data_IF_149251743103
#
_entry.id   IF_149251743103
#
_cell.length_a   1.000
_cell.length_b   1.000
_cell.length_c   1.000
_cell.angle_alpha   90.00
_cell.angle_beta   90.00
_cell.angle_gamma   90.00
#
_symmetry.space_group_name_H-M   'P 1'
#
loop_
_entity.id
_entity.type
_entity.pdbx_description
1 polymer ?
#
# COMPACT_ATOMS: atom_id res chain seq x y z
N UNK A 1 -37.91 -15.64 30.02
CA UNK A 1 -37.46 -17.28 29.96
C UNK A 1 -35.98 -16.80 30.56
N UNK A 2 -35.58 -17.44 31.25
CA UNK A 2 -34.05 -17.02 32.38
C UNK A 2 -33.65 -18.35 31.09
N UNK A 3 -31.90 -17.46 30.73
CA UNK A 3 -31.17 -18.43 29.87
C UNK A 3 -30.76 -20.06 30.52
N UNK A 4 -30.61 -21.04 30.26
CA UNK A 4 -30.17 -22.28 30.36
C UNK A 4 -28.40 -21.74 30.61
N UNK A 5 -27.97 -22.28 31.81
CA UNK A 5 -26.34 -22.61 31.77
C UNK A 5 -25.27 -22.83 30.26
N UNK A 6 -26.29 -23.53 29.85
CA UNK A 6 -25.81 -23.96 28.59
C UNK A 6 -25.72 -23.27 27.33
N UNK A 7 -26.85 -22.33 27.53
CA UNK A 7 -27.58 -21.35 26.39
C UNK A 7 -26.30 -20.11 26.10
N UNK A 8 -25.82 -19.81 27.75
CA UNK A 8 -25.52 -19.00 28.09
C UNK A 8 -23.43 -19.04 27.69
N UNK A 9 -22.94 -20.29 28.02
CA UNK A 9 -21.71 -20.97 27.31
C UNK A 9 -21.96 -20.97 25.83
N UNK A 10 -23.13 -21.62 25.10
CA UNK A 10 -23.33 -21.19 23.99
C UNK A 10 -23.07 -20.37 23.18
N UNK A 11 -23.95 -18.80 23.70
CA UNK A 11 -23.69 -17.90 23.38
C UNK A 11 -22.42 -16.91 23.39
N UNK A 12 -21.43 -17.33 24.30
CA UNK A 12 -20.44 -17.06 25.04
C UNK A 12 -19.05 -17.89 24.11
N UNK A 13 -18.91 -18.76 23.40
CA UNK A 13 -18.35 -19.87 22.48
C UNK A 13 -19.12 -19.37 21.12
N UNK A 14 -20.00 -19.05 20.82
CA UNK A 14 -20.31 -17.97 19.51
C UNK A 14 -19.37 -16.92 19.48
N UNK A 15 -19.70 -16.11 20.80
CA UNK A 15 -18.78 -14.66 20.78
C UNK A 15 -17.32 -15.03 20.56
N UNK A 16 -17.04 -15.75 21.38
CA UNK A 16 -15.44 -16.18 21.28
C UNK A 16 -14.98 -16.59 19.63
N UNK A 17 -15.40 -17.43 19.03
CA UNK A 17 -15.46 -17.97 17.65
C UNK A 17 -15.22 -17.22 17.05
N UNK A 18 -16.15 -15.99 16.85
CA UNK A 18 -15.49 -14.83 15.70
C UNK A 18 -13.96 -14.34 15.90
N UNK A 19 -13.45 -14.47 16.94
CA UNK A 19 -12.12 -14.14 17.44
C UNK A 19 -11.03 -15.30 16.92
N UNK A 20 -11.75 -16.70 16.52
CA UNK A 20 -11.02 -18.29 16.48
C UNK A 20 -9.62 -17.71 15.79
N UNK A 21 -9.15 -16.72 14.35
CA UNK A 21 -8.53 -16.19 13.75
C UNK A 21 -7.91 -15.43 14.37
N UNK A 22 -8.07 -14.91 15.27
CA UNK A 22 -6.92 -14.05 16.33
C UNK A 22 -6.38 -14.39 17.28
N UNK A 23 -5.01 -13.95 17.47
CA UNK A 23 -4.75 -14.05 18.66
C UNK A 23 -5.09 -13.07 19.94
N UNK A 24 -5.82 -13.50 21.02
CA UNK A 24 -6.64 -12.81 22.06
C UNK A 24 -5.29 -12.55 23.26
N UNK A 25 -5.48 -11.47 23.45
CA UNK A 25 -4.74 -10.89 24.90
C UNK A 25 -5.75 -11.53 25.98
N UNK A 26 -5.14 -11.09 27.03
CA UNK A 26 -5.86 -11.67 28.20
C UNK A 26 -6.60 -11.25 28.79
N UNK A 27 -6.83 -9.78 28.37
CA UNK A 27 -7.57 -8.64 28.91
C UNK A 27 -8.44 -8.69 28.09
N UNK A 28 -8.54 -9.01 27.06
CA UNK A 28 -9.57 -9.04 25.63
C UNK A 28 -10.80 -10.57 26.11
N UNK A 29 -9.93 -11.64 26.26
CA UNK A 29 -10.90 -13.04 27.16
C UNK A 29 -11.57 -12.29 28.54
N UNK A 30 -11.24 -11.93 29.21
CA UNK A 30 -11.74 -11.07 31.02
C UNK A 30 -12.86 -10.41 30.41
N UNK A 31 -12.87 -9.21 29.21
CA UNK A 31 -13.85 -8.44 28.71
C UNK A 31 -15.10 -8.99 27.88
N UNK A 32 -14.57 -9.97 27.46
CA UNK A 32 -15.55 -10.90 26.81
C UNK A 32 -16.23 -11.92 27.87
N UNK A 33 -15.41 -12.03 28.81
CA UNK A 33 -16.17 -13.25 29.95
C UNK A 33 -17.11 -11.82 30.49
N UNK A 34 -16.76 -11.02 31.22
CA UNK A 34 -17.39 -9.74 31.81
C UNK A 34 -18.76 -9.54 30.82
N UNK A 35 -18.39 -9.64 29.37
CA UNK A 35 -19.94 -9.19 28.68
C UNK A 35 -20.58 -10.36 28.27
N UNK A 36 -20.36 -11.29 28.84
CA UNK A 36 -21.16 -12.44 28.44
C UNK A 36 -22.31 -13.14 29.70
N UNK A 37 -22.01 -12.41 30.32
CA UNK A 37 -23.33 -12.65 32.05
C UNK A 37 -22.86 -14.16 31.77
N UNK A 38 -21.71 -14.65 32.31
CA UNK A 38 -21.53 -16.23 32.80
C UNK A 38 -20.99 -16.48 34.52
N UNK A 39 -21.76 -17.12 34.92
CA UNK A 39 -21.23 -16.93 36.48
C UNK A 39 -20.46 -18.11 36.77
N UNK A 40 -19.99 -18.31 37.79
CA UNK A 40 -18.70 -19.17 38.26
C UNK A 40 -19.24 -20.51 37.84
N UNK A 41 -20.48 -20.96 38.05
CA UNK A 41 -20.84 -22.34 37.71
C UNK A 41 -20.89 -22.42 36.08
N UNK A 42 -21.02 -21.44 35.73
CA UNK A 42 -21.11 -21.88 33.92
C UNK A 42 -19.36 -22.17 33.46
N UNK A 43 -18.56 -21.31 34.40
CA UNK A 43 -17.27 -21.60 34.27
C UNK A 43 -16.70 -22.87 34.75
N UNK A 44 -17.16 -23.64 36.01
CA UNK A 44 -17.07 -24.93 35.60
C UNK A 44 -17.13 -26.04 34.67
N UNK A 45 -18.71 -25.83 33.97
CA UNK A 45 -19.25 -26.41 33.26
C UNK A 45 -18.58 -26.26 31.98
N UNK A 46 -17.59 -24.77 31.51
CA UNK A 46 -16.50 -25.17 30.70
C UNK A 46 -15.09 -26.32 31.29
N UNK A 47 -15.24 -26.27 32.43
CA UNK A 47 -13.80 -26.93 32.62
C UNK A 47 -13.92 -28.53 32.47
N UNK A 48 -15.30 -28.64 33.07
CA UNK A 48 -15.60 -29.98 33.19
C UNK A 48 -15.80 -30.92 31.69
N UNK A 49 -16.58 -29.62 30.75
CA UNK A 49 -16.40 -30.18 29.34
C UNK A 49 -15.04 -30.30 28.57
N UNK A 50 -14.27 -29.23 28.81
CA UNK A 50 -12.76 -29.58 28.66
C UNK A 50 -12.29 -30.76 29.15
N UNK A 51 -12.02 -31.31 30.51
CA UNK A 51 -11.88 -32.02 30.50
C UNK A 51 -12.00 -33.42 29.84
N UNK A 52 -13.67 -33.52 30.09
CA UNK A 52 -14.14 -34.70 29.54
C UNK A 52 -13.68 -35.42 27.87
N UNK A 53 -13.86 -34.46 26.96
CA UNK A 53 -12.76 -33.98 25.48
C UNK A 53 -11.59 -34.34 25.45
N UNK A 54 -10.62 -33.89 26.04
CA UNK A 54 -9.71 -34.10 26.64
C UNK A 54 -9.06 -35.20 26.83
N UNK A 55 -9.67 -35.94 27.81
CA UNK A 55 -9.34 -37.57 28.32
C UNK A 55 -9.61 -38.42 27.14
N UNK A 56 -10.87 -38.04 26.42
CA UNK A 56 -10.89 -38.85 25.03
C UNK A 56 -9.86 -38.54 23.97
N UNK A 57 -9.51 -37.61 23.76
CA UNK A 57 -8.50 -37.00 22.46
C UNK A 57 -7.27 -38.07 23.24
N UNK A 58 -6.79 -37.81 24.82
CA UNK A 58 -5.88 -38.59 25.41
C UNK A 58 -5.68 -40.44 24.89
N UNK A 59 -7.18 -40.86 25.05
CA UNK A 59 -7.07 -41.97 24.54
C UNK A 59 -7.11 -42.51 23.37
N UNK A 60 -7.98 -41.44 22.53
CA UNK A 60 -7.57 -42.17 21.03
C UNK A 60 -6.17 -41.38 20.58
N UNK A 61 -5.29 -41.04 21.33
CA UNK A 61 -3.58 -40.25 20.80
C UNK A 61 -2.87 -42.22 21.78
N UNK A 62 -3.88 -42.72 22.59
CA UNK A 62 -2.54 -43.74 23.16
C UNK A 62 -3.42 -45.22 22.47
N UNK A 63 -4.45 -44.98 21.73
CA UNK A 63 -4.87 -46.02 20.53
C UNK A 63 -4.16 -46.17 19.37
N UNK A 64 -3.57 -44.67 19.14
CA UNK A 64 -2.96 -44.85 17.78
C UNK A 64 -3.47 -43.90 16.93
N UNK A 65 -4.72 -43.32 17.19
CA UNK A 65 -5.69 -42.56 16.17
C UNK A 65 -5.12 -41.01 16.47
N UNK A 66 -4.12 -40.84 15.19
CA UNK A 66 -3.67 -39.55 15.99
C UNK A 66 -5.00 -38.28 15.29
N UNK A 67 -5.28 -38.38 14.42
CA UNK A 67 -5.78 -37.67 13.45
C UNK A 67 -7.31 -36.85 13.85
N UNK A 68 -7.99 -38.17 14.61
CA UNK A 68 -9.00 -38.45 15.23
C UNK A 68 -8.75 -38.01 16.95
N UNK A 69 -7.71 -38.27 17.27
CA UNK A 69 -7.21 -37.59 18.27
C UNK A 69 -7.32 -35.67 18.35
N UNK A 70 -6.53 -35.08 17.52
CA UNK A 70 -6.44 -34.08 17.11
C UNK A 70 -7.92 -33.47 16.63
N UNK A 71 -8.39 -34.07 15.52
CA UNK A 71 -9.91 -33.52 15.32
C UNK A 71 -10.47 -33.10 17.02
N UNK A 72 -10.52 -33.73 17.60
CA UNK A 72 -11.36 -33.96 18.97
C UNK A 72 -10.78 -33.17 19.56
N UNK A 73 -9.28 -32.69 19.80
CA UNK A 73 -8.69 -31.39 20.51
C UNK A 73 -8.89 -30.32 19.92
N UNK A 74 -8.48 -30.26 18.52
CA UNK A 74 -9.46 -28.84 18.34
C UNK A 74 -10.77 -28.40 18.78
N UNK A 75 -11.82 -29.57 18.93
CA UNK A 75 -12.99 -28.58 19.07
C UNK A 75 -13.07 -28.48 20.40
N UNK A 76 -12.46 -28.26 21.30
CA UNK A 76 -11.82 -27.81 22.69
C UNK A 76 -11.34 -26.60 22.56
N UNK A 77 -10.29 -26.24 21.84
CA UNK A 77 -9.93 -24.93 21.63
C UNK A 77 -10.36 -23.54 21.98
N UNK A 78 -11.25 -23.44 21.44
CA UNK A 78 -12.27 -22.28 22.47
C UNK A 78 -12.21 -22.30 24.27
N UNK A 79 -12.47 -23.35 24.44
CA UNK A 79 -12.59 -23.97 26.18
C UNK A 79 -11.54 -23.40 26.71
N UNK A 80 -10.15 -24.14 25.93
CA UNK A 80 -8.96 -24.19 26.75
C UNK A 80 -8.39 -22.62 26.77
N UNK A 81 -9.05 -21.34 26.39
CA UNK A 81 -8.99 -20.08 26.36
C UNK A 81 -9.17 -19.23 27.07
N UNK A 82 -10.11 -19.72 28.40
CA UNK A 82 -10.72 -19.46 29.55
C UNK A 82 -9.52 -19.08 30.58
N UNK A 83 -8.89 -20.47 30.64
CA UNK A 83 -7.66 -20.38 31.92
C UNK A 83 -6.10 -20.95 31.35
N UNK A 84 -5.16 -19.98 32.08
CA UNK A 84 -3.94 -20.01 31.49
C UNK A 84 -3.29 -21.52 31.87
N UNK A 85 -3.82 -22.31 32.92
CA UNK A 85 -3.77 -23.84 33.47
C UNK A 85 -4.13 -24.62 32.22
N UNK A 86 -5.25 -24.54 31.88
CA UNK A 86 -6.06 -25.14 30.70
C UNK A 86 -5.83 -24.98 29.37
N UNK A 87 -5.31 -23.73 28.87
CA UNK A 87 -4.84 -23.33 27.78
C UNK A 87 -3.53 -24.13 27.74
N UNK A 88 -3.02 -24.03 28.93
CA UNK A 88 -1.22 -24.99 29.06
C UNK A 88 -1.24 -26.57 28.56
N UNK A 89 -2.10 -27.00 29.35
CA UNK A 89 -2.38 -29.01 28.98
C UNK A 89 -2.66 -28.68 27.59
N UNK A 90 -4.14 -27.85 27.05
CA UNK A 90 -4.19 -28.30 25.80
C UNK A 90 -3.07 -28.12 24.49
N UNK A 91 -2.45 -27.23 25.19
CA UNK A 91 -1.22 -26.27 24.17
C UNK A 91 0.04 -27.87 24.25
N UNK A 92 0.25 -27.97 25.10
CA UNK A 92 1.11 -29.22 25.13
C UNK A 92 0.90 -30.42 24.93
N UNK A 93 -0.06 -30.78 24.54
CA UNK A 93 -0.71 -32.20 23.97
C UNK A 93 -1.15 -31.46 22.27
N UNK A 94 -1.44 -30.47 22.13
CA UNK A 94 -1.59 -30.44 20.87
C UNK A 94 -0.04 -30.36 19.85
N UNK A 95 0.92 -29.57 20.13
CA UNK A 95 2.37 -29.53 20.03
C UNK A 95 2.84 -31.07 20.16
N UNK A 96 2.14 -31.65 20.85
CA UNK A 96 2.79 -33.13 20.76
C UNK A 96 2.40 -34.12 19.66
N UNK A 97 0.80 -33.82 19.25
CA UNK A 97 0.28 -34.31 18.22
C UNK A 97 0.92 -34.06 17.06
N UNK A 98 0.55 -32.65 16.72
CA UNK A 98 1.24 -31.73 15.41
C UNK A 98 2.92 -32.57 15.04
N UNK A 99 3.59 -32.36 16.27
CA UNK A 99 4.82 -33.06 16.08
C UNK A 99 4.76 -35.06 15.54
N UNK A 100 4.00 -35.39 15.80
CA UNK A 100 3.39 -36.81 15.24
C UNK A 100 3.12 -37.07 13.94
N UNK A 101 1.77 -35.96 13.90
CA UNK A 101 1.29 -35.73 12.09
C UNK A 101 2.24 -35.29 11.54
N UNK A 102 2.96 -34.32 11.70
CA UNK A 102 3.76 -33.40 10.81
C UNK A 102 3.11 -33.25 9.18
N UNK A 103 1.97 -32.50 9.38
CA UNK A 103 0.89 -32.60 7.89
C UNK A 103 1.20 -30.47 8.05
N UNK A 104 1.59 -30.55 6.53
CA UNK A 104 1.48 -29.08 6.35
C UNK A 104 0.47 -28.33 6.45
N UNK A 105 -0.45 -28.84 6.33
CA UNK A 105 -2.14 -28.09 7.38
C UNK A 105 -2.22 -28.18 8.58
N UNK A 106 -1.69 -29.13 9.43
CA UNK A 106 -1.47 -28.82 10.84
C UNK A 106 -0.63 -28.06 11.81
N UNK A 107 0.31 -27.99 10.90
CA UNK A 107 1.66 -27.21 10.86
C UNK A 107 1.31 -25.52 10.82
N UNK A 108 0.33 -25.10 10.09
CA UNK A 108 -0.57 -23.67 9.30
C UNK A 108 -1.23 -23.65 10.61
N UNK A 109 -1.70 -24.64 11.03
CA UNK A 109 -2.67 -24.45 12.42
C UNK A 109 -1.54 -24.43 13.88
N UNK A 110 -0.97 -24.57 13.98
CA UNK A 110 0.04 -24.70 14.83
C UNK A 110 0.55 -23.28 15.10
N UNK A 111 0.88 -23.07 13.90
CA UNK A 111 1.34 -21.40 14.17
C UNK A 111 0.72 -20.70 15.23
N UNK A 112 -0.53 -20.29 14.78
CA UNK A 112 -1.56 -19.60 15.43
C UNK A 112 -1.62 -20.22 17.04
N UNK A 113 -1.72 -21.72 17.35
CA UNK A 113 -2.04 -21.90 18.18
C UNK A 113 -0.50 -21.76 19.45
N UNK A 114 0.49 -21.59 18.86
CA UNK A 114 1.71 -21.42 19.35
C UNK A 114 1.83 -19.62 19.64
N UNK A 115 1.33 -19.07 18.91
CA UNK A 115 1.01 -17.45 19.07
C UNK A 115 0.03 -16.76 20.11
N UNK A 116 -0.89 -17.81 19.90
CA UNK A 116 -1.71 -17.54 21.10
C UNK A 116 -1.18 -18.11 22.90
N UNK A 117 -0.32 -19.16 22.69
CA UNK A 117 0.85 -19.63 23.74
C UNK A 117 1.70 -18.30 24.29
N UNK A 118 2.18 -17.95 23.54
CA UNK A 118 3.32 -16.86 23.11
C UNK A 118 2.03 -15.79 24.49
N UNK A 119 1.16 -15.26 23.59
CA UNK A 119 0.04 -14.45 24.78
C UNK A 119 -0.13 -14.80 26.04
N UNK A 120 -0.26 -16.10 26.35
CA UNK A 120 -0.35 -16.26 28.26
C UNK A 120 0.62 -16.34 28.47
N UNK A 121 1.96 -16.27 27.99
CA UNK A 121 2.97 -16.10 28.51
C UNK A 121 3.75 -17.82 28.94
N UNK A 122 3.23 -19.02 28.03
CA UNK A 122 3.63 -20.41 28.43
C UNK A 122 5.18 -20.35 27.38
N UNK A 123 5.23 -19.67 26.46
CA UNK A 123 6.25 -19.97 25.12
C UNK A 123 6.72 -18.48 25.32
N UNK A 124 8.04 -18.43 25.30
CA UNK A 124 9.11 -17.23 25.05
C UNK A 124 9.40 -16.89 23.70
N UNK A 125 9.61 -17.72 23.07
CA UNK A 125 10.12 -17.72 21.63
C UNK A 125 9.32 -18.69 20.73
N UNK A 126 8.71 -18.03 19.54
CA UNK A 126 7.99 -18.98 18.44
C UNK A 126 9.10 -18.90 17.36
N UNK A 127 9.43 -19.83 17.19
CA UNK A 127 10.55 -20.07 15.66
C UNK A 127 9.38 -19.79 14.23
N UNK A 128 9.37 -18.87 13.88
CA UNK A 128 8.51 -18.45 12.89
C UNK A 128 9.34 -18.60 11.50
N UNK A 129 10.59 -18.89 11.92
CA UNK A 129 11.41 -18.73 10.48
C UNK A 129 11.46 -19.97 9.69
N UNK A 130 11.48 -21.07 9.89
CA UNK A 130 11.24 -21.75 9.20
C UNK A 130 10.42 -21.81 8.07
N UNK A 131 9.44 -21.58 8.25
CA UNK A 131 7.73 -21.74 7.32
C UNK A 131 7.72 -20.34 6.09
N UNK A 132 8.13 -19.31 7.02
CA UNK A 132 8.02 -18.35 5.72
C UNK A 132 9.14 -17.46 5.19
N UNK A 133 10.16 -17.88 5.73
CA UNK A 133 11.49 -18.24 4.88
C UNK A 133 11.91 -18.79 4.10
N UNK A 134 10.97 -20.27 4.03
CA UNK A 134 11.42 -21.07 2.72
C UNK A 134 10.68 -20.55 1.64
N UNK A 135 9.45 -20.61 1.72
CA UNK A 135 8.37 -19.93 0.78
C UNK A 135 9.16 -18.80 -0.23
N UNK A 136 9.89 -17.80 0.99
CA UNK A 136 10.68 -16.49 -0.09
C UNK A 136 11.63 -16.95 -0.54
N UNK A 137 12.41 -18.16 -0.40
CA UNK A 137 13.75 -18.27 -0.54
C UNK A 137 13.40 -19.14 -1.65
N UNK A 138 12.37 -20.20 -1.73
CA UNK A 138 11.93 -20.52 -3.52
C UNK A 138 11.71 -19.47 -4.18
N UNK A 139 10.97 -18.67 -4.15
CA UNK A 139 10.44 -17.42 -5.29
C UNK A 139 12.41 -16.30 -5.12
N UNK A 140 12.72 -16.35 -4.35
CA UNK A 140 14.28 -15.80 -4.34
C UNK A 140 15.35 -16.59 -5.84
N UNK A 141 14.90 -17.97 -4.76
CA UNK A 141 15.68 -18.92 -6.58
C UNK A 141 15.22 -18.69 -7.58
N UNK A 142 14.16 -19.03 -7.81
CA UNK A 142 12.81 -19.18 -8.98
C UNK A 142 13.07 -17.62 -9.72
N UNK A 143 13.08 -16.51 -8.92
CA UNK A 143 14.03 -15.20 -10.06
C UNK A 143 15.33 -15.08 -9.68
N UNK A 144 15.94 -15.69 -9.34
CA UNK A 144 17.27 -15.81 -9.33
C UNK A 144 17.90 -16.48 -10.74
N UNK A 145 16.93 -17.94 -10.88
CA UNK A 145 17.46 -18.37 -12.12
C UNK A 145 16.64 -17.99 -12.90
N UNK A 146 15.72 -17.58 -13.15
CA UNK A 146 14.73 -16.56 -14.44
C UNK A 146 15.91 -15.50 -14.86
N UNK A 147 16.40 -15.40 -13.71
CA UNK A 147 17.69 -13.82 -13.97
C UNK A 147 18.85 -14.37 -14.48
N UNK A 148 19.38 -15.66 -14.19
CA UNK A 148 20.31 -16.14 -14.79
C UNK A 148 20.32 -16.93 -16.49
N UNK A 149 18.63 -17.56 -16.63
CA UNK A 149 18.19 -17.95 -18.26
C UNK A 149 18.51 -16.49 -18.79
N UNK A 150 17.86 -15.76 -18.37
CA UNK A 150 17.89 -14.46 -19.00
C UNK A 150 19.18 -13.52 -19.36
N UNK A 151 19.65 -13.83 -18.83
CA UNK A 151 21.80 -12.92 -18.74
C UNK A 151 22.08 -14.34 -19.84
N UNK A 152 22.01 -15.57 -19.45
CA UNK A 152 22.43 -16.60 -20.43
C UNK A 152 21.83 -16.38 -22.06
N UNK A 153 20.69 -15.84 -21.80
CA UNK A 153 20.22 -15.98 -23.53
C UNK A 153 20.03 -14.96 -23.97
N UNK A 154 20.75 -13.23 -23.18
CA UNK A 154 21.16 -12.35 -23.59
C UNK A 154 22.79 -12.34 -23.90
N UNK A 155 23.48 -13.01 -23.28
CA UNK A 155 24.93 -13.46 -23.28
C UNK A 155 24.86 -14.09 -24.77
N UNK A 156 24.13 -15.30 -25.26
CA UNK A 156 24.14 -15.99 -26.26
C UNK A 156 23.86 -15.24 -27.31
N UNK A 157 22.84 -14.38 -27.44
CA UNK A 157 22.31 -13.39 -28.35
C UNK A 157 23.81 -12.79 -28.76
N UNK A 158 24.38 -11.99 -27.94
CA UNK A 158 25.20 -10.88 -28.14
C UNK A 158 26.48 -11.60 -28.55
N UNK A 159 26.61 -12.80 -28.01
CA UNK A 159 28.12 -13.82 -28.47
C UNK A 159 27.88 -13.96 -30.08
N UNK A 160 26.54 -14.74 -30.31
CA UNK A 160 26.07 -15.15 -31.79
C UNK A 160 26.53 -13.74 -33.11
N UNK A 161 25.72 -12.76 -32.36
CA UNK A 161 25.71 -11.40 -32.79
C UNK A 161 27.15 -10.45 -33.28
N UNK A 162 28.50 -10.94 -32.34
CA UNK A 162 29.25 -10.83 -32.29
C UNK A 162 30.10 -11.28 -33.07
N UNK A 163 30.05 -12.35 -32.93
CA UNK A 163 30.68 -13.88 -33.98
C UNK A 163 30.43 -13.87 -35.42
N UNK A 164 29.58 -13.26 -35.38
CA UNK A 164 28.56 -12.79 -36.96
C UNK A 164 29.38 -11.72 -37.89
N UNK A 165 29.68 -10.63 -37.06
CA UNK A 165 31.10 -9.53 -36.73
C UNK A 165 32.12 -9.46 -36.88
N UNK A 166 32.93 -10.63 -35.75
CA UNK A 166 33.92 -11.06 -36.16
C UNK A 166 34.63 -11.83 -37.03
N UNK A 167 34.54 -11.93 -38.47
CA UNK A 167 34.86 -12.50 -39.41
C UNK A 167 35.61 -11.61 -40.35
N UNK A 168 36.68 -10.57 -39.96
CA UNK A 168 37.54 -10.44 -40.50
C UNK A 168 38.23 -8.81 -39.50
N UNK A 169 39.92 -9.17 -39.92
CA UNK A 169 40.80 -8.09 -38.86
C UNK A 169 41.26 -8.29 -37.61
N UNK A 170 42.55 -8.37 -37.72
CA UNK A 170 43.27 -8.56 -36.42
C UNK A 170 43.88 -6.67 -36.58
N UNK A 171 44.35 -6.77 -34.90
CA UNK A 171 45.25 -5.39 -34.96
C UNK A 171 45.10 -5.36 -33.07
N UNK A 172 46.69 -5.76 -32.88
CA UNK A 172 46.96 -5.59 -31.67
C UNK A 172 47.08 -3.76 -31.07
N UNK A 173 47.20 -3.57 -29.86
CA UNK A 173 47.44 -2.64 -29.44
C UNK A 173 47.14 -2.15 -27.61
N UNK A 174 47.92 -2.71 -26.94
CA UNK A 174 48.54 -1.89 -25.40
C UNK A 174 47.67 -1.79 -24.58
N UNK A 175 47.81 -2.21 -23.42
CA UNK A 175 47.33 -1.66 -22.44
C UNK A 175 48.17 -1.07 -21.76
N UNK A 176 47.31 0.30 -21.28
CA UNK A 176 48.21 1.19 -20.19
C UNK A 176 47.07 1.12 -19.16
N UNK A 177 47.96 0.99 -17.83
CA UNK A 177 47.06 0.95 -16.41
C UNK A 177 47.62 3.01 -16.25
N UNK A 178 46.24 3.54 -15.71
CA UNK A 178 46.84 4.82 -14.73
C UNK A 178 45.79 4.67 -14.02
N UNK A 179 45.78 4.69 -12.42
CA UNK A 179 45.34 5.30 -11.25
C UNK A 179 45.20 6.38 -11.33
N UNK A 180 44.04 6.93 -11.29
CA UNK A 180 43.81 8.37 -10.21
C UNK A 180 42.57 8.27 -9.52
N UNK A 181 42.64 7.93 -8.48
CA UNK A 181 41.76 8.55 -6.78
C UNK A 181 41.29 9.96 -7.05
N UNK A 182 40.22 10.64 -8.04
CA UNK A 182 39.78 11.77 -7.24
C UNK A 182 38.80 11.90 -6.31
N UNK A 183 38.93 12.91 -5.58
CA UNK A 183 38.26 12.86 -4.17
C UNK A 183 37.11 13.45 -4.88
N UNK A 184 35.69 12.76 -4.53
CA UNK A 184 34.65 13.09 -4.78
C UNK A 184 33.45 14.87 -4.07
N UNK A 185 34.11 15.44 -5.33
CA UNK A 185 33.22 16.41 -4.94
C UNK A 185 32.11 17.12 -5.79
N UNK A 186 30.97 17.81 -5.95
CA UNK A 186 30.16 17.41 -6.58
C UNK A 186 30.26 17.81 -8.30
N UNK A 187 30.26 16.98 -9.45
CA UNK A 187 30.95 17.55 -10.65
C UNK A 187 30.31 18.81 -11.34
N UNK A 188 31.70 19.71 -11.59
CA UNK A 188 31.81 21.17 -11.74
C UNK A 188 30.66 21.27 -12.82
N UNK A 189 29.64 22.19 -12.92
CA UNK A 189 28.89 22.90 -13.63
C UNK A 189 29.61 23.19 -14.97
N UNK A 190 29.80 22.75 -16.59
CA UNK A 190 30.48 23.29 -17.23
C UNK A 190 29.76 24.38 -18.31
N UNK A 191 28.32 24.25 -18.09
CA UNK A 191 27.50 25.43 -18.82
C UNK A 191 26.13 24.80 -18.30
N UNK A 192 25.00 25.50 -18.16
CA UNK A 192 23.87 25.68 -18.62
C UNK A 192 23.23 26.50 -19.60
N UNK A 193 22.24 25.74 -20.17
CA UNK A 193 21.66 26.24 -21.12
C UNK A 193 19.74 25.87 -21.08
N UNK A 194 19.35 26.53 -21.49
CA UNK A 194 17.36 26.86 -21.51
C UNK A 194 17.16 25.83 -22.40
N UNK A 195 16.51 25.49 -22.14
CA UNK A 195 15.50 24.16 -23.39
C UNK A 195 14.63 24.54 -24.30
N UNK A 196 15.09 24.28 -25.87
CA UNK A 196 13.17 24.85 -25.86
C UNK A 196 12.25 23.82 -25.54
N UNK A 197 11.25 23.87 -25.17
CA UNK A 197 10.35 22.73 -25.00
C UNK A 197 9.31 22.93 -25.85
N UNK A 198 8.80 22.09 -26.58
CA UNK A 198 7.95 21.66 -27.45
C UNK A 198 6.64 20.54 -26.68
N UNK A 199 5.54 21.21 -26.18
CA UNK A 199 4.36 20.23 -25.55
C UNK A 199 3.22 19.95 -26.96
N UNK A 200 3.19 19.27 -27.44
CA UNK A 200 2.55 18.24 -28.20
C UNK A 200 0.67 17.28 -27.84
N UNK A 201 -0.09 18.21 -27.43
CA UNK A 201 -1.15 17.33 -27.32
C UNK A 201 -1.53 16.10 -28.26
N UNK A 202 -1.40 15.09 -27.94
CA UNK A 202 -1.37 14.11 -29.18
C UNK A 202 -2.88 13.68 -29.30
N UNK A 203 -4.09 14.21 -28.51
CA UNK A 203 -5.46 13.70 -28.15
C UNK A 203 -5.91 14.68 -29.14
N UNK A 204 -6.28 14.17 -30.43
CA UNK A 204 -7.52 14.85 -30.99
C UNK A 204 -9.11 14.83 -30.07
N UNK A 205 -9.03 16.10 -29.74
CA UNK A 205 -10.61 16.42 -28.89
C UNK A 205 -9.92 16.37 -27.54
N UNK A 206 -9.53 17.09 -26.48
CA UNK A 206 -10.18 18.36 -26.31
C UNK A 206 -9.65 19.77 -25.84
N UNK A 207 -10.18 20.85 -26.62
CA UNK A 207 -9.54 22.02 -26.06
C UNK A 207 -10.06 22.73 -25.27
N UNK A 208 -10.29 21.97 -23.89
CA UNK A 208 -11.47 22.99 -23.08
C UNK A 208 -11.32 21.92 -21.34
N UNK A 209 -10.29 20.91 -21.54
CA UNK A 209 -10.43 20.62 -20.15
C UNK A 209 -8.86 20.25 -19.42
N UNK A 210 -8.04 20.37 -20.06
CA UNK A 210 -6.61 20.81 -19.71
C UNK A 210 -5.76 21.56 -20.51
N UNK A 211 -4.49 22.29 -19.96
CA UNK A 211 -3.31 22.68 -20.68
C UNK A 211 -1.77 22.34 -19.69
N UNK A 212 -0.72 22.26 -20.49
CA UNK A 212 0.69 22.16 -19.99
C UNK A 212 1.38 23.23 -19.46
N UNK A 213 1.52 23.73 -18.59
CA UNK A 213 2.42 24.50 -17.82
C UNK A 213 3.92 24.27 -17.77
N UNK A 214 4.80 25.47 -18.37
CA UNK A 214 5.97 24.46 -17.96
C UNK A 214 6.54 25.98 -17.38
N UNK A 215 7.20 25.49 -16.27
CA UNK A 215 8.12 25.96 -14.94
C UNK A 215 9.75 26.63 -15.28
N UNK A 216 9.96 25.43 -15.31
CA UNK A 216 11.16 25.32 -16.33
C UNK A 216 11.70 23.91 -16.97
N UNK A 217 13.04 24.70 -18.16
CA UNK A 217 13.75 23.30 -18.60
C UNK A 217 14.99 23.87 -19.33
N UNK A 218 15.66 22.78 -18.50
CA UNK A 218 17.35 22.93 -18.61
C UNK A 218 18.43 21.77 -18.57
N UNK A 219 19.52 21.99 -19.64
CA UNK A 219 20.89 21.07 -19.39
C UNK A 219 21.47 21.57 -18.91
N UNK A 220 22.15 21.04 -17.62
CA UNK A 220 23.31 21.02 -16.88
C UNK A 220 24.41 20.05 -17.82
N UNK A 221 25.16 20.57 -18.07
CA UNK A 221 26.60 19.58 -18.95
C UNK A 221 27.72 19.84 -17.90
N UNK A 222 28.21 18.47 -17.74
CA UNK A 222 29.25 18.64 -16.98
C UNK A 222 29.96 17.74 -18.03
N UNK A 223 31.01 17.49 -17.22
CA UNK A 223 32.31 16.85 -18.28
C UNK A 223 32.28 15.43 -18.26
N UNK A 224 31.78 14.62 -18.25
CA UNK A 224 30.92 12.82 -18.35
C UNK A 224 29.44 12.78 -19.06
N UNK A 225 28.70 13.88 -18.01
CA UNK A 225 27.42 13.75 -18.66
C UNK A 225 26.79 15.09 -19.00
N UNK A 226 25.40 14.36 -19.21
CA UNK A 226 24.52 16.03 -19.79
C UNK A 226 23.35 15.12 -18.45
N UNK A 227 22.93 16.62 -17.91
CA UNK A 227 21.81 16.25 -17.12
C UNK A 227 20.71 17.28 -17.50
N UNK A 228 19.50 16.42 -18.10
CA UNK A 228 18.13 16.75 -17.89
C UNK A 228 17.16 17.20 -16.99
N UNK A 229 16.83 18.29 -17.01
CA UNK A 229 15.67 18.89 -16.34
C UNK A 229 14.32 19.58 -16.75
N UNK A 230 13.52 19.13 -16.35
CA UNK A 230 12.54 19.54 -16.84
C UNK A 230 11.39 19.22 -15.90
N UNK A 231 10.74 21.26 -15.34
CA UNK A 231 9.62 21.14 -14.45
C UNK A 231 8.34 21.66 -15.13
N UNK A 232 7.38 20.76 -15.57
CA UNK A 232 6.24 21.26 -15.94
C UNK A 232 4.90 20.95 -14.97
N UNK A 233 4.14 21.18 -15.50
CA UNK A 233 2.68 21.06 -15.03
C UNK A 233 1.22 20.59 -15.77
N UNK A 234 0.74 19.42 -15.34
CA UNK A 234 -0.94 19.59 -16.02
C UNK A 234 -2.05 20.33 -15.20
N UNK A 235 -2.48 21.08 -15.95
CA UNK A 235 -3.34 22.28 -15.21
C UNK A 235 -4.99 21.64 -15.87
N UNK A 236 -5.66 21.75 -15.43
CA UNK A 236 -7.08 21.55 -15.71
C UNK A 236 -8.45 22.77 -15.00
N UNK A 237 -8.89 23.24 -16.16
CA UNK A 237 -9.79 24.39 -15.19
C UNK A 237 -11.35 23.91 -15.10
N UNK A 238 -11.60 22.43 -15.22
CA UNK A 238 -13.14 21.93 -15.03
C UNK A 238 -12.91 20.86 -14.29
N UNK A 239 -12.32 19.75 -14.57
CA UNK A 239 -12.44 18.61 -13.76
C UNK A 239 -10.82 17.95 -13.12
N UNK A 240 -10.61 17.43 -11.31
CA UNK A 240 -9.87 16.89 -11.46
C UNK A 240 -9.23 16.04 -12.01
N UNK A 241 -8.10 15.87 -12.47
CA UNK A 241 -7.24 14.97 -13.01
C UNK A 241 -7.25 13.56 -11.88
N UNK A 242 -7.72 11.94 -12.53
CA UNK A 242 -7.38 11.01 -11.59
C UNK A 242 -5.54 10.60 -11.96
N UNK A 243 -5.70 10.21 -13.28
CA UNK A 243 -4.22 9.62 -14.21
C UNK A 243 -3.29 10.47 -15.54
N UNK A 244 -2.76 10.86 -15.35
CA UNK A 244 -1.73 11.15 -16.73
C UNK A 244 -0.87 10.41 -17.01
N UNK A 245 -0.64 9.55 -18.09
CA UNK A 245 0.23 9.17 -18.85
C UNK A 245 0.58 10.46 -20.16
N UNK A 246 2.47 10.60 -19.90
CA UNK A 246 2.89 11.96 -20.16
C UNK A 246 4.45 10.71 -21.10
N UNK A 247 4.81 10.96 -22.10
CA UNK A 247 6.22 10.77 -22.46
C UNK A 247 6.83 12.02 -22.38
N UNK A 248 8.65 11.69 -22.49
CA UNK A 248 9.45 12.91 -22.11
C UNK A 248 10.31 12.58 -23.36
N UNK A 249 10.66 12.99 -24.52
CA UNK A 249 11.95 12.69 -25.64
C UNK A 249 12.77 13.87 -25.74
N UNK A 250 13.99 13.82 -25.95
CA UNK A 250 14.96 14.16 -25.90
C UNK A 250 15.48 13.84 -27.09
N UNK A 251 15.81 15.10 -27.86
CA UNK A 251 16.27 15.13 -29.15
C UNK A 251 17.77 15.73 -29.50
N UNK A 252 18.39 15.05 -30.30
CA UNK A 252 19.85 15.91 -30.76
C UNK A 252 19.50 17.07 -31.89
N UNK A 253 20.58 17.22 -31.91
CA UNK A 253 20.71 18.59 -33.04
C UNK A 253 20.57 18.85 -34.25
N UNK A 254 20.28 17.48 -34.54
CA UNK A 254 20.05 16.72 -36.02
C UNK A 254 18.50 16.43 -36.24
N UNK A 255 17.56 16.83 -35.06
CA UNK A 255 16.39 15.73 -34.93
C UNK A 255 15.92 14.49 -34.82
N UNK A 256 16.89 13.70 -34.37
CA UNK A 256 17.41 12.02 -33.82
C UNK A 256 16.99 12.13 -31.96
N UNK A 257 16.09 11.06 -31.89
CA UNK A 257 15.68 10.63 -30.61
C UNK A 257 16.64 10.17 -29.96
N UNK A 258 16.98 10.86 -28.67
CA UNK A 258 18.30 10.39 -27.32
C UNK A 258 17.54 9.18 -27.07
N UNK A 259 16.39 10.08 -26.50
CA UNK A 259 15.34 9.43 -25.49
C UNK A 259 14.30 9.32 -25.68
N UNK A 260 13.73 8.39 -24.97
CA UNK A 260 12.00 8.06 -25.28
C UNK A 260 11.58 7.60 -24.48
N UNK A 261 11.24 8.06 -23.19
CA UNK A 261 10.54 7.30 -22.09
C UNK A 261 9.22 7.88 -21.58
N UNK A 262 8.25 7.26 -21.06
CA UNK A 262 6.76 6.69 -21.20
C UNK A 262 6.81 7.05 -19.66
N UNK A 263 5.95 7.37 -18.99
CA UNK A 263 5.74 8.01 -17.56
C UNK A 263 3.64 7.93 -16.73
N UNK A 264 3.56 7.03 -15.91
CA UNK A 264 2.74 6.94 -15.54
C UNK A 264 2.13 7.95 -13.94
N UNK A 265 1.65 8.41 -14.13
CA UNK A 265 1.38 8.98 -12.70
C UNK A 265 -0.48 9.29 -12.26
N UNK A 266 -0.39 8.56 -11.27
CA UNK A 266 -2.01 8.39 -10.51
C UNK A 266 -2.15 9.37 -8.90
N UNK A 267 -3.09 9.75 -9.11
CA UNK A 267 -3.50 10.81 -7.76
C UNK A 267 -2.93 10.99 -6.79
N UNK A 268 -1.79 11.28 -5.94
CA UNK A 268 -1.64 11.83 -4.54
C UNK A 268 -0.18 12.89 -4.64
N UNK A 269 -0.37 13.95 -5.49
CA UNK A 269 0.94 14.23 -5.84
C UNK A 269 1.05 15.50 -4.92
N UNK A 270 2.28 16.07 -4.61
CA UNK A 270 2.58 17.24 -4.11
C UNK A 270 2.64 18.55 -4.57
N UNK A 271 1.32 19.45 -4.26
CA UNK A 271 1.54 20.65 -5.47
C UNK A 271 2.52 21.12 -5.05
N UNK A 272 3.92 21.72 -5.86
CA UNK A 272 4.90 22.06 -6.17
C UNK A 272 4.66 23.60 -6.43
N UNK A 273 3.38 24.11 -7.24
CA UNK A 273 3.19 24.95 -8.56
C UNK A 273 2.31 26.13 -7.50
N UNK A 274 2.49 27.51 -7.64
CA UNK A 274 1.44 28.31 -7.46
C UNK A 274 0.30 28.41 -7.66
N UNK A 275 -0.04 27.88 -9.32
CA UNK A 275 -1.42 27.67 -10.04
C UNK A 275 -2.06 26.24 -10.11
N UNK A 276 -3.33 26.19 -10.31
CA UNK A 276 -4.00 24.88 -10.08
C UNK A 276 -3.14 23.62 -11.07
N UNK A 277 -2.55 23.55 -10.81
CA UNK A 277 -1.65 22.30 -11.40
C UNK A 277 -1.97 21.33 -10.30
N UNK A 278 -2.82 20.10 -11.13
CA UNK A 278 -3.61 18.76 -10.66
C UNK A 278 -2.18 17.78 -10.64
N UNK A 279 -1.22 18.20 -11.79
CA UNK A 279 -0.52 17.03 -11.60
C UNK A 279 0.97 17.69 -11.84
N UNK A 280 2.24 17.53 -11.08
CA UNK A 280 3.56 17.97 -11.46
C UNK A 280 4.45 17.03 -12.10
N UNK A 281 5.06 17.61 -12.60
CA UNK A 281 6.10 16.25 -13.61
C UNK A 281 7.26 17.25 -13.56
N UNK A 282 8.33 16.52 -12.38
CA UNK A 282 9.46 17.07 -12.10
C UNK A 282 10.34 15.37 -12.64
N UNK A 283 11.32 15.94 -13.60
CA UNK A 283 11.96 15.21 -14.44
C UNK A 283 12.97 15.19 -14.69
N UNK A 284 14.60 14.62 -14.31
CA UNK A 284 15.79 14.41 -14.22
C UNK A 284 16.12 13.53 -14.74
N UNK A 285 16.70 13.52 -16.00
CA UNK A 285 17.53 12.34 -17.00
C UNK A 285 18.68 13.22 -17.32
N UNK A 286 20.18 11.87 -16.45
CA UNK A 286 21.31 12.00 -16.88
C UNK A 286 21.93 11.05 -18.35
N UNK A 287 22.55 11.88 -19.22
CA UNK A 287 22.99 11.23 -20.60
C UNK A 287 24.59 11.48 -20.54
N UNK A 288 25.06 10.17 -20.53
CA UNK A 288 26.41 9.75 -20.41
C UNK A 288 27.11 10.37 -21.59
N UNK A 289 28.21 10.97 -22.01
CA UNK A 289 28.79 12.05 -22.68
C UNK A 289 29.09 11.52 -24.24
N UNK A 290 29.59 10.12 -23.71
CA UNK A 290 29.98 8.92 -25.10
C UNK A 290 28.74 9.42 -26.37
N UNK A 291 27.80 10.07 -26.41
CA UNK A 291 26.71 10.28 -27.02
C UNK A 291 27.41 11.92 -27.46
N UNK A 292 27.91 12.28 -28.55
CA UNK A 292 28.55 12.93 -29.23
C UNK A 292 27.71 14.99 -29.84
N UNK A 293 26.84 14.18 -29.39
CA UNK A 293 25.12 15.08 -30.13
C UNK A 293 24.96 16.07 -29.33
N UNK A 294 24.39 17.33 -29.25
CA UNK A 294 24.09 18.12 -28.72
C UNK A 294 23.02 18.70 -28.21
N UNK A 295 21.91 17.79 -27.74
CA UNK A 295 20.55 18.00 -27.47
C UNK A 295 20.30 19.35 -27.14
N UNK A 296 18.91 19.79 -28.39
CA UNK A 296 18.52 21.06 -27.67
C UNK A 296 17.00 21.23 -27.28
N UNK A 297 16.71 20.44 -27.22
CA UNK A 297 15.19 19.64 -27.49
C UNK A 297 14.46 18.79 -26.89
N UNK A 298 13.77 19.13 -25.65
CA UNK A 298 12.75 18.65 -24.86
C UNK A 298 11.09 18.53 -25.41
N UNK A 299 10.05 17.18 -25.72
CA UNK A 299 9.15 17.69 -25.97
C UNK A 299 8.55 16.65 -24.96
N UNK A 300 7.36 17.10 -24.52
CA UNK A 300 6.54 16.47 -23.42
C UNK A 300 5.05 16.19 -23.87
N UNK A 301 4.93 15.28 -24.01
CA UNK A 301 3.74 14.64 -24.74
C UNK A 301 2.66 13.80 -24.16
N UNK A 302 1.79 14.89 -23.66
CA UNK A 302 0.55 13.84 -22.50
C UNK A 302 0.28 13.04 -23.66
N UNK A 303 -0.11 11.80 -23.34
CA UNK A 303 -0.94 11.09 -23.92
C UNK A 303 -1.93 10.29 -23.95
N UNK A 304 -1.92 10.84 -22.89
CA UNK A 304 -3.38 10.09 -21.90
C UNK A 304 -3.84 11.12 -20.55
N UNK A 305 -4.93 11.43 -20.36
CA UNK A 305 -5.24 12.09 -19.22
C UNK A 305 -6.55 11.40 -19.36
N UNK A 306 -6.52 10.74 -18.09
CA UNK A 306 -7.97 10.10 -17.29
C UNK A 306 -8.45 11.09 -16.36
N UNK A 307 -9.41 11.82 -16.70
CA UNK A 307 -10.36 12.98 -15.50
C UNK A 307 -11.48 11.82 -14.88
N UNK A 308 -11.36 12.21 -13.58
CA UNK A 308 -12.48 11.93 -13.03
C UNK A 308 -13.94 11.80 -13.64
N UNK A 309 -14.44 10.74 -13.89
CA UNK A 309 -15.55 10.43 -14.95
C UNK A 309 -16.34 9.06 -14.22
N UNK A 310 -17.38 9.56 -13.95
CA UNK A 310 -18.90 8.15 -13.09
C UNK A 310 -17.99 8.72 -11.59
N UNK A 311 -18.01 9.47 -11.21
CA UNK A 311 -18.46 9.81 -9.78
C UNK A 311 -19.39 9.86 -9.60
N UNK A 312 -20.25 8.90 -8.77
CA UNK A 312 -21.69 9.24 -7.95
C UNK A 312 -21.91 10.27 -7.38
N UNK A 313 -22.34 11.24 -7.92
CA UNK A 313 -22.37 12.05 -7.63
C UNK A 313 -23.53 12.17 -6.85
N UNK A 314 -23.21 11.93 -5.24
CA UNK A 314 -24.40 11.13 -4.72
C UNK A 314 -24.75 12.91 -4.32
N UNK A 315 -26.30 12.87 -4.75
CA UNK A 315 -26.69 14.55 -4.65
C UNK A 315 -26.66 15.04 -2.71
N UNK A 316 -26.52 14.33 -1.95
CA UNK A 316 -26.39 15.10 -0.57
C UNK A 316 -25.38 14.55 0.05
N UNK A 317 -23.37 14.37 -0.44
CA UNK A 317 -22.71 14.69 0.11
C UNK A 317 -21.78 15.96 0.11
N UNK A 318 -22.77 16.86 1.25
CA UNK A 318 -21.67 17.88 1.14
C UNK A 318 -20.96 18.33 2.45
N UNK A 319 -19.70 18.80 1.95
CA UNK A 319 -18.74 18.65 2.97
C UNK A 319 -18.82 19.72 3.80
N UNK A 320 -19.15 20.00 5.47
CA UNK A 320 -18.78 20.83 6.51
C UNK A 320 -17.62 21.17 7.01
N UNK A 321 -16.69 21.79 6.48
CA UNK A 321 -15.47 22.32 7.08
C UNK A 321 -15.83 23.54 8.38
N UNK A 322 -14.96 23.14 9.25
CA UNK A 322 -14.95 23.95 10.45
C UNK A 322 -13.75 25.23 10.50
N UNK A 323 -12.51 25.09 9.33
CA UNK A 323 -11.56 25.80 9.32
C UNK A 323 -11.78 27.24 8.57
N UNK A 324 -10.89 28.22 9.03
CA UNK A 324 -11.34 29.51 8.72
C UNK A 324 -10.13 29.58 7.08
N UNK A 325 -9.24 28.61 7.64
CA UNK A 325 -8.05 28.99 6.51
C UNK A 325 -8.00 28.03 5.35
N UNK A 326 -8.75 26.86 5.58
CA UNK A 326 -8.84 25.77 4.34
C UNK A 326 -10.68 25.40 3.94
N UNK A 327 -10.40 25.83 2.32
CA UNK A 327 -11.54 25.73 2.10
C UNK A 327 -11.79 24.14 1.53
N UNK A 328 -12.47 23.43 1.58
CA UNK A 328 -12.50 22.47 1.58
C UNK A 328 -13.55 21.86 0.38
N UNK A 329 -13.51 21.34 -0.74
CA UNK A 329 -14.50 20.85 -1.96
C UNK A 329 -14.80 19.22 -1.70
N UNK A 330 -15.90 18.60 -1.35
CA UNK A 330 -15.98 17.59 -2.07
C UNK A 330 -16.10 17.29 -3.60
N UNK A 331 -15.33 16.16 -4.03
CA UNK A 331 -15.14 15.96 -5.18
C UNK A 331 -15.69 14.77 -5.72
N UNK A 332 -16.08 13.70 -4.92
CA UNK A 332 -16.87 12.35 -5.42
C UNK A 332 -16.64 11.50 -4.43
N UNK A 333 -16.90 10.30 -4.75
CA UNK A 333 -16.51 8.90 -3.99
C UNK A 333 -16.70 8.16 -5.19
N UNK A 334 -16.08 7.07 -5.22
CA UNK A 334 -16.26 5.34 -6.07
C UNK A 334 -15.75 4.73 -4.68
N UNK A 335 -16.96 4.08 -4.63
CA UNK A 335 -16.77 2.49 -3.90
C UNK A 335 -16.11 1.06 -4.74
N UNK A 336 -15.48 0.77 -4.06
CA UNK A 336 -15.41 -0.95 -4.70
C UNK A 336 -15.59 -1.67 -3.82
N UNK A 337 -16.33 -2.63 -4.44
CA UNK A 337 -16.51 -4.15 -3.23
C UNK A 337 -15.38 -4.98 -3.97
N UNK A 338 -14.77 -5.36 -3.03
CA UNK A 338 -13.10 -6.64 -3.09
C UNK A 338 -13.31 -7.77 -1.57
N UNK A 339 -13.70 -8.56 -2.17
CA UNK A 339 -13.37 -9.63 -0.77
C UNK A 339 -14.37 -9.51 0.71
N UNK A 340 -15.64 -8.80 0.18
CA UNK A 340 -16.61 -9.02 1.33
C UNK A 340 -16.14 -7.36 2.03
N UNK A 341 -15.63 -6.58 1.41
CA UNK A 341 -15.14 -5.12 2.03
C UNK A 341 -15.26 -3.62 1.02
N UNK A 342 -16.19 -2.98 0.82
CA UNK A 342 -16.24 -1.73 0.59
C UNK A 342 -15.08 -0.97 0.50
N UNK A 343 -14.35 -0.70 -0.25
CA UNK A 343 -13.21 0.65 -0.18
C UNK A 343 -14.13 1.82 -1.08
N UNK A 344 -13.94 2.62 -0.23
CA UNK A 344 -14.76 4.07 -0.38
C UNK A 344 -13.13 5.03 -0.73
N UNK A 345 -13.27 5.23 -1.84
CA UNK A 345 -12.50 6.55 -2.26
C UNK A 345 -12.91 7.39 -2.44
N UNK A 346 -12.67 8.64 -1.29
CA UNK A 346 -13.18 10.03 -1.33
C UNK A 346 -12.49 10.97 -1.83
N UNK A 347 -12.50 11.73 -2.78
CA UNK A 347 -11.35 12.80 -3.05
C UNK A 347 -11.85 14.40 -2.36
N UNK A 348 -11.20 14.89 -2.10
CA UNK A 348 -11.43 16.07 -2.21
C UNK A 348 -10.28 16.90 -2.40
N UNK A 349 -10.60 18.28 -2.80
CA UNK A 349 -9.88 19.65 -3.03
C UNK A 349 -9.73 20.21 -2.10
N UNK A 350 -8.39 20.61 -1.37
CA UNK A 350 -8.47 21.73 -0.58
C UNK A 350 -7.61 23.09 -1.12
N UNK A 351 -7.95 23.53 -0.74
CA UNK A 351 -8.01 25.64 -1.34
C UNK A 351 -7.36 25.86 0.34
N UNK A 352 -6.18 26.26 -0.18
CA UNK A 352 -5.57 27.07 1.02
C UNK A 352 -5.83 28.61 0.87
N UNK A 353 -6.01 29.33 1.65
CA UNK A 353 -7.09 30.78 1.40
C UNK A 353 -5.68 31.72 2.48
N UNK A 354 -5.29 31.62 3.06
CA UNK A 354 -4.15 32.04 3.59
C UNK A 354 -2.48 32.41 2.18
N UNK A 355 -2.23 33.32 3.71
CA UNK A 355 -0.48 33.73 2.86
C UNK A 355 0.65 32.47 3.37
N UNK A 356 0.30 31.84 3.57
CA UNK A 356 1.22 31.56 4.52
C UNK A 356 1.03 29.71 3.63
N UNK A 357 2.38 29.15 3.64
CA UNK A 357 2.44 27.86 3.20
C UNK A 357 1.86 26.78 4.55
N UNK A 358 1.31 25.73 3.90
CA UNK A 358 0.97 24.55 4.83
C UNK A 358 1.61 23.66 4.33
N UNK A 359 2.58 23.51 5.95
CA UNK A 359 3.29 22.03 5.40
C UNK A 359 2.71 20.89 6.85
N UNK A 360 2.26 20.87 7.50
CA UNK A 360 1.38 19.91 7.86
C UNK A 360 -0.10 19.98 7.84
N UNK A 361 -0.96 18.95 7.70
CA UNK A 361 -2.24 18.94 7.24
C UNK A 361 -2.88 17.53 8.05
N UNK A 362 -3.20 17.82 9.30
CA UNK A 362 -4.33 16.93 9.52
C UNK A 362 -5.68 16.79 9.53
N UNK A 363 -6.50 15.94 8.95
CA UNK A 363 -8.37 16.49 9.25
C UNK A 363 -8.44 15.34 9.63
N UNK A 364 -10.07 15.20 10.28
CA UNK A 364 -10.51 14.22 10.77
C UNK A 364 -12.11 14.02 9.75
N UNK A 365 -11.58 13.48 9.39
CA UNK A 365 -12.90 12.82 8.16
C UNK A 365 -14.18 12.04 8.70
N UNK A 366 -15.44 12.84 8.85
CA UNK A 366 -16.54 11.42 9.21
C UNK A 366 -17.67 11.50 8.53
N UNK A 367 -17.99 10.34 8.15
CA UNK A 367 -19.14 9.41 7.14
C UNK A 367 -20.02 9.63 8.12
N UNK A 368 -21.07 10.43 7.54
CA UNK A 368 -22.34 10.26 8.14
C UNK A 368 -23.80 10.15 7.67
N UNK A 369 -24.62 9.59 8.42
CA UNK A 369 -26.13 8.41 7.77
C UNK A 369 -26.80 9.86 7.42
N UNK A 370 -27.77 8.98 6.71
CA UNK A 370 -28.99 10.25 6.22
C UNK A 370 -29.30 10.83 7.56
N UNK A 371 -30.06 10.12 8.78
CA UNK A 371 -30.20 10.46 9.97
C UNK A 371 -29.24 11.14 11.04
N UNK A 372 -28.22 12.08 10.11
CA UNK A 372 -27.32 12.42 10.56
C UNK A 372 -26.49 11.83 11.70
N UNK A 373 -26.22 10.14 11.47
CA UNK A 373 -25.89 9.72 12.63
C UNK A 373 -24.52 9.20 11.93
N UNK A 374 -23.46 9.41 13.11
CA UNK A 374 -21.81 9.38 12.26
C UNK A 374 -21.66 7.73 12.32
N UNK A 375 -21.66 7.46 11.65
CA UNK A 375 -21.28 5.79 11.15
C UNK A 375 -19.29 5.81 11.21
N UNK A 376 -18.72 6.37 10.80
CA UNK A 376 -17.55 6.16 11.03
C UNK A 376 -16.82 7.76 10.98
N UNK A 377 -15.33 7.88 11.89
CA UNK A 377 -14.87 9.00 11.96
C UNK A 377 -13.42 8.53 11.88
N UNK A 378 -12.43 9.08 11.56
CA UNK A 378 -11.34 8.54 10.64
C UNK A 378 -10.64 10.05 10.94
N UNK A 379 -9.21 10.11 11.33
CA UNK A 379 -7.85 11.11 11.22
C UNK A 379 -6.93 10.28 9.92
N UNK A 380 -6.70 11.58 9.23
CA UNK A 380 -6.11 11.44 8.04
C UNK A 380 -4.99 12.45 8.07
N UNK A 381 -3.76 12.16 7.56
CA UNK A 381 -2.34 13.05 7.35
C UNK A 381 -2.34 13.39 6.11
N UNK A 382 -2.56 14.31 5.35
CA UNK A 382 -2.94 14.80 3.96
C UNK A 382 -1.27 15.16 3.56
N UNK A 383 -1.00 15.91 4.36
CA UNK A 383 0.75 16.36 4.59
C UNK A 383 1.22 15.99 5.46
N UNK A 384 2.71 15.35 5.02
CA UNK A 384 3.66 14.59 5.79
C UNK A 384 5.29 14.70 5.75
N UNK A 385 5.07 14.42 4.45
CA UNK A 385 6.38 14.82 3.73
C UNK A 385 7.62 16.16 3.78
N UNK A 386 8.67 15.99 3.73
CA UNK A 386 9.50 17.22 4.59
C UNK A 386 9.32 18.69 3.12
N UNK A 387 9.17 18.19 2.34
CA UNK A 387 9.04 18.83 0.65
C UNK A 387 8.35 18.60 0.23
N UNK A 388 6.67 17.96 1.04
CA UNK A 388 5.24 18.59 0.31
C UNK A 388 4.62 19.66 1.20
N UNK A 389 3.94 20.61 0.58
CA UNK A 389 3.38 21.68 1.47
C UNK A 389 2.19 22.41 0.54
N UNK A 390 1.11 23.14 0.91
CA UNK A 390 0.19 23.32 -0.05
C UNK A 390 0.46 24.79 0.03
N UNK A 391 0.71 25.45 -1.03
CA UNK A 391 0.93 27.18 -0.91
C UNK A 391 0.39 27.90 -0.79
N UNK A 392 0.37 29.54 -0.09
CA UNK A 392 -0.66 30.04 -0.58
C UNK A 392 -1.62 29.99 -2.16
N UNK A 393 -2.75 30.67 -1.86
CA UNK A 393 -3.75 30.81 -2.18
C UNK A 393 -4.29 29.32 -3.74
N UNK A 394 -3.51 28.37 -3.15
CA UNK A 394 -3.20 26.84 -3.93
C UNK A 394 -4.68 26.09 -3.40
N UNK A 395 -4.89 25.20 -4.63
CA UNK A 395 -5.54 24.43 -4.65
C UNK A 395 -5.12 22.44 -4.78
N UNK A 396 -5.05 21.40 -4.10
CA UNK A 396 -4.69 20.50 -4.46
C UNK A 396 -6.18 19.07 -3.78
N UNK A 397 -5.94 18.23 -4.93
CA UNK A 397 -6.67 17.04 -4.73
C UNK A 397 -6.08 16.23 -3.72
N UNK A 398 -6.79 15.41 -2.50
CA UNK A 398 -6.54 14.64 -1.82
C UNK A 398 -7.11 13.01 -2.20
N UNK A 399 -6.79 12.00 -2.04
CA UNK A 399 -7.47 10.65 -1.84
C UNK A 399 -8.01 10.44 -0.67
N UNK A 400 -9.09 10.15 0.00
CA UNK A 400 -9.08 10.01 1.16
C UNK A 400 -9.63 7.99 0.85
N UNK A 401 -8.96 7.29 0.90
CA UNK A 401 -9.20 5.58 1.22
C UNK A 401 -9.86 5.54 2.52
N UNK A 402 -10.81 4.75 2.50
CA UNK A 402 -11.99 4.29 3.55
C UNK A 402 -12.15 3.12 3.29
N UNK A 403 -12.23 1.96 4.04
CA UNK A 403 -12.15 0.65 4.27
C UNK A 403 -13.70 0.25 4.97
N UNK A 404 -14.43 -0.01 4.61
CA UNK A 404 -16.14 -0.42 5.09
C UNK A 404 -16.31 -2.22 5.10
N UNK A 405 -16.24 -2.77 5.97
CA UNK A 405 -16.51 -4.30 5.96
C UNK A 405 -18.01 -4.51 6.09
N UNK A 406 -18.15 -5.34 5.22
CA UNK A 406 -19.89 -5.70 4.80
C UNK A 406 -20.14 -6.38 5.82
N UNK A 407 -19.56 -7.15 6.55
CA UNK A 407 -20.47 -7.57 8.02
C UNK A 407 -20.43 -6.85 8.98
N UNK A 408 -20.56 -5.44 8.88
CA UNK A 408 -20.75 -4.59 9.99
C UNK A 408 -21.72 -3.28 8.93
N UNK A 409 -20.88 -3.01 7.79
CA UNK A 409 -22.03 -2.04 6.98
C UNK A 409 -22.62 -2.57 5.45
N UNK A 410 -23.16 -3.68 5.72
CA UNK A 410 -23.55 -3.78 4.55
C UNK A 410 -24.53 -3.24 3.30
N UNK A 411 -25.01 -2.02 4.01
CA UNK A 411 -25.43 -0.99 3.00
C UNK A 411 -24.48 0.01 3.02
N UNK A 412 -23.53 0.16 2.94
CA UNK A 412 -22.45 1.43 3.29
C UNK A 412 -22.53 2.38 1.82
N UNK A 413 -22.94 2.07 0.98
CA UNK A 413 -23.26 2.68 -0.55
C UNK A 413 -24.56 3.82 -0.61
N UNK A 414 -25.56 3.22 0.28
CA UNK A 414 -27.19 3.83 0.28
C UNK A 414 -26.76 4.61 2.16
N UNK A 415 -26.21 4.13 2.62
CA UNK A 415 -26.51 4.74 4.32
C UNK A 415 -25.72 6.04 4.58
N UNK A 416 -23.92 6.13 3.90
CA UNK A 416 -23.80 7.10 3.58
C UNK A 416 -24.66 8.73 2.99
N UNK A 417 -24.49 9.64 3.53
CA UNK A 417 -25.65 10.60 2.83
C UNK A 417 -24.47 11.44 2.61
N UNK A 418 -23.40 12.33 3.94
CA UNK A 418 -22.58 13.30 3.83
C UNK A 418 -21.22 12.73 4.36
N UNK A 419 -20.19 13.58 4.23
CA UNK A 419 -18.56 13.40 4.56
C UNK A 419 -18.65 14.64 5.33
N UNK A 420 -17.99 14.92 6.40
CA UNK A 420 -17.68 15.96 7.47
C UNK A 420 -16.07 16.06 7.44
N UNK A 421 -15.45 17.69 7.36
CA UNK A 421 -14.56 17.19 8.26
C UNK A 421 -14.50 18.67 8.98
N UNK A 422 -14.47 17.69 10.71
CA UNK A 422 -14.41 18.60 11.70
C UNK A 422 -13.37 19.26 12.58
N UNK A 423 -12.30 18.54 11.98
CA UNK A 423 -10.85 18.93 13.26
C UNK A 423 -10.05 18.73 11.79
N UNK A 424 -9.77 20.26 11.66
CA UNK A 424 -8.43 20.33 10.66
C UNK A 424 -7.31 21.40 11.61
N UNK A 425 -6.22 20.52 11.22
CA UNK A 425 -4.74 20.78 11.66
C UNK A 425 -3.95 21.26 10.89
N UNK A 426 -3.54 23.00 10.76
CA UNK A 426 -3.03 23.05 10.04
C UNK A 426 -1.30 23.92 10.58
N UNK A 427 -0.41 24.12 10.13
CA UNK A 427 0.69 24.55 10.24
C UNK A 427 1.29 24.87 9.48
#
# INVERSE_FOLDING_TARGET
MSKTSEDRIRIYLSKLSKYRNRVLREKNIKEIIEQADISDADIENIKMRFSKVYDRALQLERMGELDDSLRELETIYLYSLHDKSIFDSFFNFYNRLVKRINSKEVNKKFVHVSLQAREFGIVSEINLRDDYETERLKHRLLVLFLSFILIFIIAFVTYKVMHFFIGYEELDGEVENVQNIIVQGLPSVTRASDLMVESADLVASPYSLYHVEVEDAKVLVFEDAHAYQLRAGVVSDKKPIKKVSYSITIYDDLGNSILNKVFEKTSNFPNKWRKGVYVPIDFIYNIAKEINEHPKKVVLDIRLVEFFNGVNNFPSVNLETSSSILDFKYLGSYFNETFGVYEAHSLIEVCNNSEDNIRDLDIEVVYVSRDSQIIRSLRRKLISESDSFLKPYSRQSFSLKTIFPKEIYPNIQEEVSSIKIINVVAR
#
